data_IF_319767334567
#
_entry.id   IF_319767334567
#
_cell.length_a   1.000
_cell.length_b   1.000
_cell.length_c   1.000
_cell.angle_alpha   90.00
_cell.angle_beta   90.00
_cell.angle_gamma   90.00
#
_symmetry.space_group_name_H-M   'P 1'
#
loop_
_entity.id
_entity.type
_entity.pdbx_description
1 polymer ?
#
# COMPACT_ATOMS: atom_id res chain seq x y z
N UNK A 1 -13.07 -1.98 16.09
CA UNK A 1 -12.50 -0.92 15.76
C UNK A 1 -11.05 -1.25 15.42
N UNK A 2 -9.97 -1.78 16.26
CA UNK A 2 -8.43 -2.25 16.18
C UNK A 2 -8.23 -3.47 15.22
N UNK A 3 -9.26 -4.69 15.34
CA UNK A 3 -8.68 -5.61 15.18
C UNK A 3 -9.49 -5.26 13.55
N UNK A 4 -10.16 -4.98 12.89
CA UNK A 4 -10.45 -4.44 11.71
C UNK A 4 -9.82 -3.70 11.04
N UNK A 5 -9.25 -2.45 11.90
CA UNK A 5 -7.90 -2.15 11.04
C UNK A 5 -6.99 -2.96 10.95
N UNK A 6 -6.50 -3.76 11.99
CA UNK A 6 -5.40 -5.12 11.49
C UNK A 6 -5.65 -5.59 10.22
N UNK A 7 -7.00 -5.89 10.13
CA UNK A 7 -7.14 -7.42 9.23
C UNK A 7 -6.88 -6.35 7.28
N UNK A 8 -7.67 -5.45 7.99
CA UNK A 8 -7.14 -4.57 6.30
C UNK A 8 -6.01 -4.23 6.31
N UNK A 9 -5.29 -3.81 6.97
CA UNK A 9 -3.76 -3.53 7.04
C UNK A 9 -3.09 -4.71 6.75
N UNK A 10 -3.05 -5.77 7.14
CA UNK A 10 -3.06 -7.33 6.30
C UNK A 10 -3.12 -7.61 4.92
N UNK A 11 -4.38 -7.92 5.09
CA UNK A 11 -4.97 -7.44 3.38
C UNK A 11 -4.43 -6.72 2.46
N UNK A 12 -3.94 -5.30 2.59
CA UNK A 12 -3.76 -4.34 1.87
C UNK A 12 -1.86 -4.70 1.65
N UNK A 13 -1.64 -5.26 2.33
CA UNK A 13 -0.33 -5.35 2.19
C UNK A 13 0.40 -6.92 1.32
N UNK A 14 -0.09 -7.43 0.96
CA UNK A 14 -0.49 -8.39 -0.12
C UNK A 14 -0.53 -8.09 -1.50
N UNK A 15 -1.15 -6.90 -1.91
CA UNK A 15 -1.77 -6.03 -3.09
C UNK A 15 -0.25 -5.80 -3.56
N UNK A 16 0.72 -5.54 -3.04
CA UNK A 16 2.05 -5.37 -4.14
C UNK A 16 2.75 -6.16 -3.90
N UNK A 17 2.76 -7.14 -3.08
CA UNK A 17 3.48 -8.77 -3.42
C UNK A 17 2.87 -8.71 -5.04
N UNK A 18 1.33 -8.95 -5.13
CA UNK A 18 0.94 -9.52 -7.03
C UNK A 18 1.42 -8.33 -7.82
N UNK A 19 1.87 -7.36 -8.02
CA UNK A 19 2.18 -6.69 -8.67
C UNK A 19 3.45 -6.58 -8.99
N UNK A 20 4.77 -6.97 -8.02
CA UNK A 20 6.11 -7.33 -8.55
C UNK A 20 6.11 -8.42 -8.98
N UNK A 21 4.88 -9.59 -8.81
CA UNK A 21 5.14 -10.29 -8.89
C UNK A 21 5.16 -10.86 -10.53
N UNK A 22 4.01 -9.49 -10.84
CA UNK A 22 3.80 -9.69 -12.54
C UNK A 22 4.90 -8.82 -13.35
N UNK A 23 5.70 -7.79 -12.62
CA UNK A 23 6.66 -7.09 -13.11
C UNK A 23 7.98 -8.19 -13.16
N UNK A 24 8.08 -8.91 -12.21
CA UNK A 24 9.39 -9.95 -12.39
C UNK A 24 9.06 -11.07 -13.35
N UNK A 25 8.41 -11.31 -13.27
CA UNK A 25 7.35 -12.78 -14.21
C UNK A 25 7.83 -12.42 -15.88
N UNK A 26 7.26 -10.72 -16.03
CA UNK A 26 7.89 -10.52 -17.22
C UNK A 26 8.77 -10.50 -17.54
N UNK A 27 10.10 -10.24 -16.77
CA UNK A 27 11.78 -9.87 -16.44
C UNK A 27 11.85 -11.22 -17.02
N UNK A 28 11.55 -12.27 -16.28
CA UNK A 28 11.99 -13.36 -16.44
C UNK A 28 11.75 -13.94 -17.80
N UNK A 29 10.92 -13.89 -18.33
CA UNK A 29 10.29 -14.24 -19.43
C UNK A 29 11.11 -13.47 -21.08
N UNK A 30 11.55 -11.92 -20.41
CA UNK A 30 12.05 -11.33 -21.55
C UNK A 30 11.10 -11.10 -22.37
N UNK A 31 10.02 -10.73 -22.09
CA UNK A 31 8.98 -10.14 -22.45
C UNK A 31 8.97 -8.42 -22.90
N UNK A 32 9.56 -7.78 -21.88
CA UNK A 32 9.95 -6.36 -22.21
C UNK A 32 11.11 -6.11 -23.60
N UNK A 33 11.93 -7.30 -24.22
CA UNK A 33 13.05 -7.30 -24.97
C UNK A 33 12.22 -7.17 -25.87
N UNK A 34 10.90 -8.18 -26.48
CA UNK A 34 10.21 -8.70 -27.38
C UNK A 34 9.22 -7.38 -27.79
N UNK A 35 8.89 -6.59 -26.78
CA UNK A 35 8.21 -5.19 -27.01
C UNK A 35 8.62 -4.06 -27.68
N UNK A 36 9.64 -3.74 -27.69
CA UNK A 36 11.13 -3.13 -27.22
C UNK A 36 11.02 -3.42 -29.10
N UNK A 37 11.53 -4.62 -29.30
CA UNK A 37 12.22 -5.08 -30.60
C UNK A 37 11.09 -4.57 -31.93
N UNK A 38 9.79 -4.84 -31.23
CA UNK A 38 8.60 -4.31 -32.06
C UNK A 38 7.92 -3.01 -32.48
N UNK A 39 9.21 -1.38 -31.97
CA UNK A 39 9.03 -0.88 -31.96
C UNK A 39 8.71 0.51 -30.86
N UNK A 40 7.98 -0.19 -29.59
CA UNK A 40 7.42 0.14 -28.75
C UNK A 40 8.42 1.47 -28.04
N UNK A 41 7.95 2.38 -27.46
CA UNK A 41 9.32 3.44 -26.99
C UNK A 41 8.91 2.98 -25.27
N UNK A 42 9.97 3.02 -24.88
CA UNK A 42 10.13 2.63 -23.51
C UNK A 42 9.35 3.58 -22.62
N UNK A 43 9.35 5.03 -22.83
CA UNK A 43 8.63 5.35 -21.90
C UNK A 43 7.53 5.29 -22.01
N UNK A 44 6.65 4.73 -22.82
CA UNK A 44 5.15 4.04 -23.20
C UNK A 44 4.73 3.24 -22.24
N UNK A 45 5.82 2.09 -22.74
CA UNK A 45 6.37 0.91 -21.93
C UNK A 45 5.28 0.93 -20.04
N UNK A 46 6.38 1.47 -19.16
CA UNK A 46 6.86 1.85 -18.74
C UNK A 46 5.66 3.03 -17.57
N UNK A 47 5.19 3.73 -18.57
CA UNK A 47 3.61 4.64 -18.16
C UNK A 47 2.50 3.68 -18.15
N UNK A 48 2.30 3.14 -19.14
CA UNK A 48 1.51 2.32 -19.44
C UNK A 48 0.88 0.93 -18.23
N UNK A 49 2.21 0.43 -18.05
CA UNK A 49 2.50 -0.52 -17.09
C UNK A 49 1.77 0.07 -15.46
N UNK A 50 2.41 0.93 -15.31
CA UNK A 50 2.21 2.01 -13.76
C UNK A 50 0.95 1.98 -13.69
N UNK A 51 0.29 2.91 -14.59
CA UNK A 51 -1.40 3.00 -15.07
C UNK A 51 -1.96 1.95 -14.80
N UNK A 52 -1.72 0.95 -14.99
CA UNK A 52 -2.89 -0.55 -15.09
C UNK A 52 -2.47 -1.02 -13.90
N UNK A 53 -1.01 -1.21 -13.43
CA UNK A 53 -1.10 -1.58 -11.79
C UNK A 53 -1.51 -1.49 -11.30
N UNK A 54 -1.56 0.39 -10.70
CA UNK A 54 -2.92 1.30 -10.26
C UNK A 54 -4.59 1.15 -10.27
N UNK A 55 -4.90 0.57 -11.99
CA UNK A 55 -5.87 0.46 -11.58
C UNK A 55 -6.21 -0.71 -11.23
N UNK A 56 -5.52 -2.05 -11.44
CA UNK A 56 -5.57 -3.26 -10.79
C UNK A 56 -5.90 -3.05 -9.19
N UNK A 57 -5.02 -2.26 -8.66
CA UNK A 57 -4.80 -2.30 -6.98
C UNK A 57 -6.31 -0.98 -7.06
N UNK A 58 -6.77 -0.79 -7.63
CA UNK A 58 -7.96 0.05 -7.24
C UNK A 58 -9.09 -0.48 -6.99
N UNK A 59 -9.30 -1.85 -7.74
CA UNK A 59 -10.71 -2.50 -7.32
C UNK A 59 -10.71 -3.10 -5.82
N UNK A 60 -9.79 -3.76 -5.57
CA UNK A 60 -10.12 -4.22 -3.99
C UNK A 60 -9.96 -2.96 -3.18
N UNK A 61 -9.27 -1.90 -3.37
CA UNK A 61 -9.74 -0.67 -2.63
C UNK A 61 -10.93 -0.06 -2.73
N UNK A 62 -11.98 0.12 -4.24
CA UNK A 62 -13.09 0.40 -4.07
C UNK A 62 -13.52 -0.52 -3.07
N UNK A 63 -13.79 -1.97 -3.36
CA UNK A 63 -14.75 -3.21 -2.22
C UNK A 63 -14.54 -2.82 -1.21
N UNK A 64 -13.04 -2.93 -0.76
CA UNK A 64 -13.02 -2.03 0.79
C UNK A 64 -13.72 -1.41 0.93
N UNK A 65 -13.66 0.02 0.24
CA UNK A 65 -14.76 1.42 0.57
C UNK A 65 -16.25 0.73 0.85
N UNK A 66 -16.52 0.08 -0.29
CA UNK A 66 -17.77 -0.39 -0.29
C UNK A 66 -18.40 -1.07 1.19
N UNK A 67 -17.48 -1.88 1.65
CA UNK A 67 -17.80 -2.69 2.78
C UNK A 67 -17.61 -1.74 3.84
N UNK A 68 -16.69 -0.77 3.82
CA UNK A 68 -16.63 0.38 5.18
C UNK A 68 -18.00 1.18 4.99
N UNK A 69 -18.02 1.82 4.25
CA UNK A 69 -19.81 2.55 3.77
C UNK A 69 -20.92 1.31 4.15
N UNK A 70 -21.37 0.08 4.11
CA UNK A 70 -22.34 -0.79 4.60
C UNK A 70 -22.51 -0.84 5.66
N UNK A 71 -21.21 -0.99 6.85
CA UNK A 71 -20.89 -1.24 8.08
C UNK A 71 -20.53 -0.01 8.49
N UNK A 72 -21.05 0.91 8.24
CA UNK A 72 -20.96 2.56 9.04
C UNK A 72 -19.63 2.48 9.90
N UNK A 73 -18.64 2.23 9.31
CA UNK A 73 -17.42 2.08 10.38
C UNK A 73 -16.67 2.94 10.74
N UNK A 74 -16.06 4.14 9.80
CA UNK A 74 -15.12 4.95 9.69
C UNK A 74 -16.08 6.03 8.34
N UNK A 75 -15.52 7.84 8.95
CA UNK A 75 -15.18 8.55 8.05
C UNK A 75 -15.13 8.19 6.36
N UNK A 76 -16.45 8.30 6.00
CA UNK A 76 -16.02 7.78 4.63
C UNK A 76 -15.14 8.13 3.66
N UNK A 77 -15.44 9.51 3.95
CA UNK A 77 -14.67 10.43 2.97
C UNK A 77 -13.36 10.53 3.11
N UNK A 78 -12.80 10.10 4.52
CA UNK A 78 -11.31 10.62 4.90
C UNK A 78 -10.46 8.69 4.48
N UNK A 79 -11.87 7.59 4.46
CA UNK A 79 -11.44 6.32 3.98
C UNK A 79 -11.12 6.35 2.77
N UNK A 80 -11.99 6.79 1.80
CA UNK A 80 -11.81 6.74 0.34
C UNK A 80 -10.87 7.97 -0.25
N UNK A 81 -10.05 8.82 0.31
CA UNK A 81 -9.19 9.66 0.10
C UNK A 81 -7.34 8.75 0.38
N UNK A 82 -7.61 8.08 1.29
CA UNK A 82 -6.65 7.25 1.69
C UNK A 82 -6.68 6.41 0.38
N UNK A 83 -7.40 5.28 0.20
CA UNK A 83 -7.47 4.32 -0.91
C UNK A 83 -7.30 4.75 -2.22
N UNK A 84 -7.62 5.72 -2.63
CA UNK A 84 -7.21 6.20 -3.67
C UNK A 84 -5.57 7.00 -3.62
N UNK A 85 -5.55 7.37 -2.55
CA UNK A 85 -3.93 7.53 -2.80
C UNK A 85 -2.77 6.62 -2.85
N UNK A 86 -3.05 5.64 -1.82
CA UNK A 86 -2.33 4.75 -1.92
C UNK A 86 -1.46 3.92 -2.89
N UNK A 87 -2.31 3.44 -3.69
CA UNK A 87 -1.91 2.91 -4.83
C UNK A 87 -0.55 3.55 -5.69
N UNK A 88 -0.94 4.95 -5.40
CA UNK A 88 -0.21 6.21 -6.69
C UNK A 88 1.29 6.41 -5.96
N UNK A 89 1.31 6.36 -4.81
CA UNK A 89 2.73 5.75 -3.80
C UNK A 89 3.13 4.30 -3.99
N UNK A 90 2.13 3.45 -3.63
CA UNK A 90 2.72 1.98 -3.58
C UNK A 90 3.35 1.54 -4.85
N UNK A 91 2.45 1.68 -5.82
CA UNK A 91 2.71 1.13 -7.31
C UNK A 91 4.34 1.21 -8.04
N UNK A 92 4.80 2.86 -7.96
CA UNK A 92 5.52 3.66 -8.39
C UNK A 92 7.05 3.19 -7.75
N UNK A 93 6.62 2.75 -6.04
CA UNK A 93 7.69 2.14 -5.55
C UNK A 93 8.28 0.96 -5.58
N UNK A 94 6.90 -0.03 -5.67
CA UNK A 94 6.92 -1.25 -6.00
C UNK A 94 7.98 -1.49 -7.09
N UNK A 95 7.53 -0.47 -8.36
CA UNK A 95 8.28 -1.04 -9.48
C UNK A 95 9.99 -0.56 -9.33
N UNK A 96 10.24 0.09 -8.47
CA UNK A 96 11.17 0.83 -8.41
C UNK A 96 11.92 -0.20 -7.47
N UNK A 97 11.10 -0.93 -6.04
CA UNK A 97 12.31 -2.06 -5.67
C UNK A 97 12.61 -3.79 -6.45
N UNK A 98 11.70 -3.44 -7.38
CA UNK A 98 11.14 -5.08 -8.14
C UNK A 98 13.29 -4.85 -8.94
N UNK A 99 13.76 -3.77 -9.02
CA UNK A 99 15.11 -3.75 -9.81
C UNK A 99 16.33 -4.32 -8.80
N UNK A 100 15.72 -4.43 -7.55
CA UNK A 100 16.80 -4.96 -6.78
C UNK A 100 16.53 -6.39 -6.59
N UNK A 101 16.02 -7.24 -7.04
CA UNK A 101 15.79 -8.48 -7.09
C UNK A 101 16.24 -8.93 -8.29
N UNK A 102 16.47 -10.26 -8.19
CA UNK A 102 16.81 -11.02 -9.41
C UNK A 102 15.68 -12.02 -9.69
N UNK A 103 15.09 -12.77 -8.76
CA UNK A 103 14.16 -13.77 -9.01
C UNK A 103 12.69 -12.95 -8.38
N UNK A 104 11.61 -13.69 -8.45
CA UNK A 104 10.06 -13.30 -8.78
C UNK A 104 9.60 -13.52 -6.83
N UNK A 105 10.42 -14.65 -6.61
CA UNK A 105 9.84 -15.37 -5.35
C UNK A 105 10.84 -14.15 -4.69
N UNK A 106 11.77 -13.88 -4.08
CA UNK A 106 12.41 -13.18 -3.26
C UNK A 106 11.99 -11.50 -3.37
N UNK A 107 11.33 -10.86 -4.65
CA UNK A 107 11.21 -9.66 -4.99
C UNK A 107 9.19 -9.47 -3.92
N UNK A 108 8.72 -10.81 -4.55
CA UNK A 108 7.54 -10.71 -3.59
C UNK A 108 7.72 -11.04 -2.37
N UNK A 109 8.25 -11.48 -1.49
CA UNK A 109 8.38 -12.03 -0.15
C UNK A 109 9.29 -10.53 0.54
N UNK A 110 9.86 -9.81 0.11
CA UNK A 110 10.53 -8.58 0.43
C UNK A 110 9.36 -7.32 0.24
N UNK A 111 8.76 -7.74 -0.68
CA UNK A 111 7.56 -6.54 -0.96
C UNK A 111 6.62 -6.55 0.22
N UNK A 112 5.76 -7.63 -0.01
CA UNK A 112 5.05 -7.71 0.99
C UNK A 112 5.40 -7.75 2.32
N UNK A 113 6.69 -8.47 2.91
CA UNK A 113 7.38 -8.38 4.03
C UNK A 113 7.55 -7.07 4.48
N UNK A 114 8.06 -6.00 3.74
CA UNK A 114 8.19 -4.59 4.03
C UNK A 114 7.12 -3.50 4.10
N UNK A 115 6.17 -4.16 3.06
CA UNK A 115 4.80 -3.55 3.26
C UNK A 115 3.56 -3.95 4.73
N UNK A 116 3.73 -5.36 5.33
CA UNK A 116 3.17 -5.43 6.31
C UNK A 116 3.87 -4.97 7.31
N UNK A 117 5.47 -4.66 7.82
CA UNK A 117 5.71 -4.12 8.87
C UNK A 117 5.47 -2.39 8.61
N UNK A 118 5.34 -1.70 7.49
CA UNK A 118 4.91 -0.59 7.68
C UNK A 118 3.43 -0.04 7.90
N UNK A 119 2.34 -1.38 7.41
CA UNK A 119 0.93 -1.08 7.50
C UNK A 119 0.83 -1.99 8.95
N UNK A 120 1.50 -2.25 9.98
CA UNK A 120 1.53 -2.75 11.48
C UNK A 120 2.40 -1.69 12.36
N UNK A 121 3.29 -0.85 12.10
CA UNK A 121 4.13 -0.03 12.65
C UNK A 121 3.62 1.60 12.56
N UNK A 122 2.89 1.74 11.24
CA UNK A 122 2.27 2.93 10.64
C UNK A 122 1.26 3.06 12.18
N UNK A 123 0.51 2.21 12.03
CA UNK A 123 -0.92 2.66 13.13
C UNK A 123 -0.58 2.38 14.44
N UNK A 124 0.08 1.87 14.55
CA UNK A 124 0.89 1.73 16.29
C UNK A 124 1.67 2.51 16.47
N UNK A 125 2.37 3.72 15.74
CA UNK A 125 3.11 4.73 16.32
C UNK A 125 2.17 5.98 16.22
N UNK A 126 1.07 6.15 15.28
CA UNK A 126 0.29 7.33 15.31
C UNK A 126 -0.44 6.68 16.62
N UNK A 127 -1.25 5.61 17.50
CA UNK A 127 -1.72 5.40 18.46
C UNK A 127 -1.03 5.72 19.60
N UNK A 128 0.34 5.15 19.69
CA UNK A 128 1.79 5.58 20.79
C UNK A 128 1.34 7.36 20.80
N UNK A 129 1.84 7.42 19.90
CA UNK A 129 1.81 9.43 19.93
C UNK A 129 0.12 9.99 20.78
N UNK A 130 -1.01 9.35 20.06
CA UNK A 130 -2.34 9.65 20.68
C UNK A 130 -2.52 9.38 22.24
N UNK A 131 -1.86 8.19 22.19
CA UNK A 131 -1.82 7.72 23.74
C UNK A 131 -1.07 9.37 25.09
N UNK A 132 0.41 9.14 24.15
CA UNK A 132 0.89 10.30 24.77
C UNK A 132 0.95 11.27 25.19
N UNK A 133 -0.10 12.12 24.41
CA UNK A 133 -0.48 13.59 24.11
C UNK A 133 -1.66 13.58 24.89
N UNK A 134 -2.42 12.69 25.12
CA UNK A 134 -3.66 12.65 26.14
C UNK A 134 -3.23 12.28 27.39
N UNK A 135 -2.06 11.51 27.90
CA UNK A 135 -1.08 11.53 28.84
C UNK A 135 -0.70 12.99 29.86
N UNK A 136 -0.29 13.63 29.01
CA UNK A 136 0.29 15.11 28.75
C UNK A 136 -1.02 16.03 29.20
N UNK A 137 -1.92 15.84 28.67
CA UNK A 137 -3.33 16.95 28.70
C UNK A 137 -3.65 16.64 30.09
N UNK A 138 -4.03 15.46 30.59
CA UNK A 138 -4.16 15.34 31.73
C UNK A 138 -3.70 15.61 32.67
N UNK A 139 -2.16 14.93 32.78
CA UNK A 139 -1.48 16.02 33.72
C UNK A 139 -1.18 17.34 34.11
N UNK A 140 -1.60 18.35 32.32
CA UNK A 140 -1.22 19.75 32.81
C UNK A 140 -2.52 20.08 33.70
N UNK A 141 -3.61 19.38 33.30
CA UNK A 141 -5.09 19.56 33.98
C UNK A 141 -5.03 19.29 35.02
N UNK A 142 -4.60 18.42 35.89
CA UNK A 142 -4.10 18.21 37.16
C UNK A 142 -3.21 19.28 38.07
N UNK A 143 -2.37 20.08 37.22
CA UNK A 143 -1.30 20.93 37.79
C UNK A 143 -2.16 22.58 38.08
N UNK A 144 -3.09 22.41 37.09
CA UNK A 144 -4.36 23.67 37.29
C UNK A 144 -5.31 23.42 38.41
N UNK A 145 -5.49 22.09 38.58
CA UNK A 145 -6.27 22.33 39.43
C UNK A 145 -6.25 22.11 41.35
N UNK A 146 -4.82 21.82 41.38
CA UNK A 146 -4.44 21.80 42.46
C UNK A 146 -3.62 23.02 43.04
#
# INVERSE_FOLDING_TARGET
MISLLFVISVGLSLLPGLIVSGVMHEREKNLKHMQIISGMNLCSYWIVNIIFDILKMEIPMILCCVLLYYFEMTDYFSAMFVFVVYPLGVVPFTHATSFMFQSEWSAQFFTVGLNLVVMIFGPLTVYIFMFNSSTQDDVLLGYWIN
#
